data_IF_534301953889
#
_entry.id   IF_534301953889
#
_cell.length_a   1.000
_cell.length_b   1.000
_cell.length_c   1.000
_cell.angle_alpha   90.00
_cell.angle_beta   90.00
_cell.angle_gamma   90.00
#
_symmetry.space_group_name_H-M   'P 1'
#
loop_
_entity.id
_entity.type
_entity.pdbx_description
1 polymer ?
#
# COMPACT_ATOMS: atom_id res chain seq x y z
N UNK A 1 3.99 -11.21 -13.84
CA UNK A 1 4.55 -10.05 -13.69
C UNK A 1 4.16 -9.65 -12.17
N UNK A 2 5.47 -9.75 -11.39
CA UNK A 2 5.06 -9.99 -10.17
C UNK A 2 6.21 -9.55 -9.39
N UNK A 3 6.95 -8.34 -9.52
CA UNK A 3 7.67 -7.45 -8.42
C UNK A 3 7.27 -5.91 -8.44
N UNK A 4 6.66 -5.95 -7.88
CA UNK A 4 6.87 -4.51 -7.41
C UNK A 4 6.90 -4.19 -5.57
N UNK A 5 7.00 -5.90 -4.73
CA UNK A 5 6.49 -6.29 -3.69
C UNK A 5 7.80 -6.28 -3.19
N UNK A 6 9.04 -6.46 -3.93
CA UNK A 6 10.64 -6.73 -3.58
C UNK A 6 11.00 -5.35 -3.98
N UNK A 7 10.63 -4.32 -4.30
CA UNK A 7 11.38 -3.25 -4.42
C UNK A 7 11.38 -1.93 -3.44
N UNK A 8 10.39 -2.18 -3.09
CA UNK A 8 10.15 -0.54 -1.90
C UNK A 8 10.55 -1.18 -0.38
N UNK A 9 11.39 -0.53 0.18
CA UNK A 9 11.28 -0.69 1.60
C UNK A 9 9.92 0.23 2.34
N UNK A 10 9.51 0.15 3.53
CA UNK A 10 8.80 0.54 4.57
C UNK A 10 9.49 2.24 4.50
N UNK A 11 10.57 2.49 4.49
CA UNK A 11 11.17 3.87 4.53
C UNK A 11 10.42 4.89 2.97
N UNK A 12 11.08 3.77 1.96
CA UNK A 12 10.48 4.28 0.65
C UNK A 12 8.61 4.28 0.42
N UNK A 13 8.22 3.61 0.99
CA UNK A 13 6.50 3.58 1.09
C UNK A 13 5.88 4.74 1.89
N UNK A 14 6.75 5.53 3.24
CA UNK A 14 6.34 6.12 3.88
C UNK A 14 6.69 7.57 3.26
N UNK A 15 7.51 7.81 1.94
CA UNK A 15 8.00 9.21 1.41
C UNK A 15 7.37 9.36 0.28
N UNK A 16 6.16 8.44 -0.23
CA UNK A 16 5.59 8.17 -1.40
C UNK A 16 4.52 9.18 -0.93
N UNK A 17 3.85 10.15 -2.41
CA UNK A 17 3.27 10.86 -2.01
C UNK A 17 1.57 10.46 -2.32
N UNK A 18 0.94 11.01 -1.75
CA UNK A 18 -0.65 10.58 -1.84
C UNK A 18 -0.80 10.35 -3.08
N UNK A 19 -0.64 10.92 -4.03
CA UNK A 19 -0.85 10.88 -5.21
C UNK A 19 -0.76 9.32 -5.97
N UNK A 20 0.75 9.12 -5.55
CA UNK A 20 1.74 8.26 -6.28
C UNK A 20 0.46 6.91 -5.42
N UNK A 21 0.43 7.06 -4.27
CA UNK A 21 -0.31 5.83 -3.82
C UNK A 21 -1.86 5.82 -3.88
N UNK A 22 -2.57 6.85 -4.61
CA UNK A 22 -4.27 6.63 -5.26
C UNK A 22 -3.85 6.25 -6.24
N UNK A 23 -2.58 6.17 -7.11
CA UNK A 23 -2.19 6.17 -8.80
C UNK A 23 -2.07 4.09 -8.73
N UNK A 24 -1.82 3.99 -7.98
CA UNK A 24 -1.67 2.12 -7.52
C UNK A 24 -3.12 1.62 -7.89
N UNK A 25 -2.77 0.07 -9.10
CA UNK A 25 -3.79 -0.56 -8.72
C UNK A 25 -4.01 -1.65 -7.12
N UNK A 26 -4.90 -2.03 -7.76
CA UNK A 26 -5.19 -3.38 -6.74
C UNK A 26 -4.75 -3.91 -6.27
N UNK A 27 -4.10 -4.74 -7.57
CA UNK A 27 -2.71 -5.79 -8.05
C UNK A 27 -1.85 -5.11 -7.05
N UNK A 28 -1.05 -4.26 -6.92
CA UNK A 28 -0.26 -3.69 -6.36
C UNK A 28 -0.77 -3.80 -4.96
N UNK A 29 -1.82 -3.10 -3.97
CA UNK A 29 -2.27 -3.00 -2.73
C UNK A 29 -2.03 -4.40 -2.42
N UNK A 30 -2.83 -5.31 -2.93
CA UNK A 30 -3.00 -6.96 -2.70
C UNK A 30 -1.23 -7.36 -2.21
N UNK A 31 -0.65 -6.95 -3.31
CA UNK A 31 0.78 -7.31 -3.34
C UNK A 31 2.00 -7.25 -1.78
N UNK A 32 1.44 -5.98 -1.44
CA UNK A 32 1.97 -5.03 -0.40
C UNK A 32 2.48 -6.39 0.92
N UNK A 33 3.68 -6.44 1.41
CA UNK A 33 3.80 -7.06 2.74
C UNK A 33 3.10 -6.32 3.66
N UNK A 34 2.70 -7.05 4.93
CA UNK A 34 2.46 -6.33 6.35
C UNK A 34 3.02 -5.16 6.82
N UNK A 35 4.39 -5.74 6.28
CA UNK A 35 6.17 -4.31 7.26
C UNK A 35 5.85 -3.32 6.14
N UNK A 36 5.25 -2.89 4.74
CA UNK A 36 4.98 -2.34 3.74
C UNK A 36 3.95 -1.62 4.31
N UNK A 37 2.49 -2.26 4.89
CA UNK A 37 1.29 -1.60 4.71
C UNK A 37 1.32 -0.62 6.09
N UNK A 38 1.96 -1.49 7.50
CA UNK A 38 2.42 -0.88 8.87
C UNK A 38 3.11 0.51 8.54
N UNK A 39 3.85 0.98 7.24
CA UNK A 39 5.42 1.85 6.81
C UNK A 39 4.07 2.80 6.09
N UNK A 40 2.66 2.96 5.95
CA UNK A 40 1.73 3.69 5.45
C UNK A 40 1.42 4.72 6.21
N UNK A 41 1.22 6.18 5.92
CA UNK A 41 1.03 7.11 6.74
C UNK A 41 -0.56 7.30 6.67
N UNK A 42 -0.81 7.65 7.86
CA UNK A 42 -2.30 7.99 7.61
C UNK A 42 -2.78 9.07 6.48
N UNK A 43 -2.34 9.84 6.03
CA UNK A 43 -2.43 10.46 4.76
C UNK A 43 -2.45 9.82 3.62
N UNK A 44 -0.97 9.36 3.46
CA UNK A 44 -1.56 7.60 2.19
C UNK A 44 -2.60 7.28 2.05
N UNK A 45 -3.16 6.39 3.68
CA UNK A 45 -4.36 5.58 3.93
C UNK A 45 -5.67 6.05 3.42
N UNK A 46 -5.70 7.96 3.96
CA UNK A 46 -6.60 8.66 3.14
C UNK A 46 -6.87 8.41 1.95
N UNK A 47 -6.16 8.93 1.39
CA UNK A 47 -5.73 8.88 0.04
C UNK A 47 -6.18 7.69 -1.01
N UNK A 48 -6.43 6.37 -0.70
CA UNK A 48 -6.76 4.86 -1.07
C UNK A 48 -7.97 4.81 -1.52
N UNK A 49 -8.02 4.83 -2.73
CA UNK A 49 -9.66 4.80 -3.47
C UNK A 49 -10.37 3.57 -2.52
N UNK A 50 -11.92 3.53 -3.22
CA UNK A 50 -12.74 2.02 -2.69
C UNK A 50 -12.13 1.02 -3.05
N UNK A 51 -11.74 0.67 -4.39
CA UNK A 51 -11.19 -0.26 -5.08
C UNK A 51 -10.16 -0.87 -4.38
N UNK A 52 -8.63 0.14 -3.79
CA UNK A 52 -7.46 -0.24 -3.70
C UNK A 52 -8.29 -0.58 -1.93
N UNK A 53 -8.65 -0.03 -1.19
CA UNK A 53 -8.92 -0.74 0.15
C UNK A 53 -9.83 -1.43 0.13
N UNK A 54 -10.80 -2.20 -0.97
CA UNK A 54 -11.57 -3.60 -0.93
C UNK A 54 -10.12 -4.30 -1.32
N UNK A 55 -8.80 -4.06 -2.00
CA UNK A 55 -7.90 -5.29 -2.04
C UNK A 55 -7.47 -4.99 -1.12
N UNK A 56 -7.72 -4.90 -0.24
CA UNK A 56 -6.39 -5.30 1.27
C UNK A 56 -6.82 -6.19 1.66
N UNK A 57 -6.21 -7.22 1.91
CA UNK A 57 -5.96 -8.55 2.61
C UNK A 57 -6.30 -7.97 4.26
N UNK A 58 -6.61 -9.30 4.78
CA UNK A 58 -7.35 -9.53 6.02
C UNK A 58 -5.81 -9.28 6.88
N UNK A 59 -4.74 -9.61 6.24
CA UNK A 59 -3.62 -9.53 7.10
C UNK A 59 -2.99 -8.11 6.98
N UNK A 60 -3.01 -7.37 6.03
CA UNK A 60 -2.35 -6.31 5.62
C UNK A 60 -3.41 -5.27 7.00
N UNK A 61 -4.82 -5.12 6.82
CA UNK A 61 -5.90 -4.56 7.00
C UNK A 61 -5.36 -4.67 8.76
N UNK A 62 -5.18 -5.74 9.12
CA UNK A 62 -4.38 -5.97 10.43
C UNK A 62 -3.08 -5.49 10.84
N UNK A 63 -2.19 -4.87 10.13
CA UNK A 63 -1.44 -4.43 10.06
C UNK A 63 -1.28 -2.69 9.93
N UNK A 64 -2.41 -2.18 9.45
CA UNK A 64 -2.63 -1.05 9.79
C UNK A 64 -2.56 -0.20 11.00
#
# INVERSE_FOLDING_TARGET
MTAITTSLTPAQIAALSTAAVAGWGTANIAGLTTAQVAALTTAQITALGTAQVVALTTAQIAAL
#
